data_IF_317598414775
#
_entry.id   IF_317598414775
#
_cell.length_a   1.000
_cell.length_b   1.000
_cell.length_c   1.000
_cell.angle_alpha   90.00
_cell.angle_beta   90.00
_cell.angle_gamma   90.00
#
_symmetry.space_group_name_H-M   'P 1'
#
loop_
_entity.id
_entity.type
_entity.pdbx_description
1 polymer ?
#
# COMPACT_ATOMS: atom_id res chain seq x y z
N UNK A 1 34.99 -19.02 -7.55
CA UNK A 1 34.46 -19.45 -8.83
C UNK A 1 32.66 -18.69 -8.02
N UNK A 2 32.60 -17.32 -8.43
CA UNK A 2 31.39 -16.50 -7.99
C UNK A 2 30.53 -16.46 -8.79
N UNK A 3 29.43 -16.67 -8.56
CA UNK A 3 27.88 -16.57 -9.91
C UNK A 3 27.93 -15.43 -9.70
N UNK A 4 27.90 -14.25 -10.70
CA UNK A 4 27.01 -12.82 -10.76
C UNK A 4 25.51 -13.13 -10.67
N UNK A 5 25.30 -12.65 -9.68
CA UNK A 5 23.77 -11.99 -9.54
C UNK A 5 23.74 -10.47 -8.73
N UNK A 6 24.19 -9.90 -9.99
CA UNK A 6 23.78 -8.28 -10.44
C UNK A 6 22.80 -8.23 -10.60
N UNK A 7 22.03 -7.35 -9.80
CA UNK A 7 21.07 -6.51 -10.10
C UNK A 7 20.36 -6.25 -11.47
N UNK A 8 19.21 -7.06 -11.81
CA UNK A 8 17.96 -7.36 -12.49
C UNK A 8 16.68 -7.04 -11.71
N UNK A 9 16.50 -5.55 -11.49
CA UNK A 9 15.06 -5.54 -10.78
C UNK A 9 14.11 -5.20 -12.42
N UNK A 10 14.45 -5.77 -13.40
CA UNK A 10 14.01 -5.87 -14.64
C UNK A 10 12.92 -7.01 -14.60
N UNK A 11 13.56 -8.20 -13.89
CA UNK A 11 11.96 -9.29 -13.80
C UNK A 11 11.09 -8.65 -12.72
N UNK A 12 10.69 -7.87 -12.36
CA UNK A 12 9.38 -8.00 -11.65
C UNK A 12 8.75 -7.42 -13.30
N UNK A 13 8.24 -8.68 -13.80
CA UNK A 13 7.10 -9.02 -15.09
C UNK A 13 5.83 -8.14 -14.25
N UNK A 14 5.37 -6.84 -15.19
CA UNK A 14 3.99 -6.30 -14.50
C UNK A 14 3.38 -7.10 -15.04
N UNK A 15 2.22 -7.49 -14.25
CA UNK A 15 1.26 -8.75 -14.09
C UNK A 15 0.67 -8.32 -16.04
N UNK A 16 1.48 -8.84 -16.92
CA UNK A 16 0.60 -9.19 -18.52
C UNK A 16 -0.83 -8.74 -18.18
N UNK A 17 -0.86 -7.18 -18.85
CA UNK A 17 -2.58 -7.26 -19.08
C UNK A 17 -3.43 -8.05 -19.44
N UNK A 18 -4.13 -8.88 -18.79
CA UNK A 18 -5.49 -9.88 -19.45
C UNK A 18 -6.34 -9.24 -20.45
N UNK A 19 -6.02 -9.20 -21.43
CA UNK A 19 -6.46 -8.59 -22.83
C UNK A 19 -6.47 -7.09 -22.82
N UNK A 20 -5.04 -6.54 -23.62
CA UNK A 20 -5.41 -4.99 -23.54
C UNK A 20 -5.97 -4.04 -24.68
N UNK A 21 -6.21 -5.31 -25.62
CA UNK A 21 -7.36 -4.96 -26.67
C UNK A 21 -8.87 -4.59 -26.10
N UNK A 22 -9.26 -5.28 -24.70
CA UNK A 22 -10.41 -4.91 -24.19
C UNK A 22 -10.84 -3.46 -23.30
N UNK A 23 -9.11 -2.82 -23.51
CA UNK A 23 -9.48 -1.69 -22.70
C UNK A 23 -9.11 -0.68 -23.31
N UNK A 24 -8.94 -1.04 -24.76
CA UNK A 24 -9.38 0.05 -26.18
C UNK A 24 -10.46 0.58 -26.19
N UNK A 25 -11.41 -0.16 -26.13
CA UNK A 25 -12.94 0.02 -26.25
C UNK A 25 -13.60 0.82 -24.86
N UNK A 26 -12.80 0.62 -24.07
CA UNK A 26 -12.98 1.53 -22.96
C UNK A 26 -12.46 2.69 -22.91
N UNK A 27 -11.58 2.79 -23.31
CA UNK A 27 -10.97 4.13 -23.53
C UNK A 27 -11.26 5.35 -24.18
N UNK A 28 -11.63 4.11 -25.62
CA UNK A 28 -12.56 5.08 -26.61
C UNK A 28 -13.92 5.48 -26.52
N UNK A 29 -14.93 4.84 -25.45
CA UNK A 29 -16.37 4.87 -24.38
C UNK A 29 -15.82 6.16 -23.43
N UNK A 30 -14.88 6.00 -22.69
CA UNK A 30 -14.12 7.69 -21.93
C UNK A 30 -14.09 8.90 -22.68
N UNK A 31 -13.41 8.57 -23.77
CA UNK A 31 -12.66 9.85 -24.66
C UNK A 31 -13.55 10.75 -25.62
N UNK A 32 -14.55 9.84 -26.32
CA UNK A 32 -15.46 10.20 -26.97
C UNK A 32 -17.13 10.37 -26.27
N UNK A 33 -17.28 10.26 -24.67
CA UNK A 33 -18.36 10.50 -24.16
C UNK A 33 -18.93 11.64 -24.75
N UNK A 34 -20.23 11.82 -25.20
CA UNK A 34 -20.95 12.81 -25.80
C UNK A 34 -21.61 13.30 -23.88
N UNK A 35 -21.60 13.18 -23.35
CA UNK A 35 -22.38 13.13 -22.10
C UNK A 35 -21.34 12.92 -21.06
N UNK A 36 -21.88 13.53 -19.41
CA UNK A 36 -21.21 12.58 -18.30
C UNK A 36 -22.00 11.59 -17.78
N UNK A 37 -23.05 11.22 -18.28
CA UNK A 37 -23.96 9.92 -17.89
C UNK A 37 -22.73 8.92 -18.54
N UNK A 38 -22.65 9.17 -20.13
CA UNK A 38 -21.87 8.06 -21.12
C UNK A 38 -20.28 8.20 -20.33
N UNK A 39 -19.78 8.98 -19.99
CA UNK A 39 -18.57 9.10 -19.24
C UNK A 39 -18.38 8.24 -17.82
N UNK A 40 -19.56 8.34 -16.88
CA UNK A 40 -19.81 7.27 -15.91
C UNK A 40 -20.28 6.14 -15.87
N UNK A 41 -20.65 5.64 -17.12
CA UNK A 41 -20.62 3.82 -17.61
C UNK A 41 -19.81 3.80 -18.08
N UNK A 42 -18.46 4.61 -18.60
CA UNK A 42 -17.15 4.21 -19.03
C UNK A 42 -16.44 3.81 -17.80
N UNK A 43 -16.06 4.98 -16.21
CA UNK A 43 -15.63 4.82 -15.30
C UNK A 43 -16.21 3.61 -14.66
N UNK A 44 -17.77 3.34 -14.28
CA UNK A 44 -17.92 2.30 -13.45
C UNK A 44 -17.44 0.56 -14.37
N UNK A 45 -17.45 0.77 -15.54
CA UNK A 45 -16.65 -0.27 -16.22
C UNK A 45 -15.22 -0.93 -16.06
N UNK A 46 -14.12 0.84 -16.32
CA UNK A 46 -12.78 0.47 -16.03
C UNK A 46 -12.81 0.42 -14.60
N UNK A 47 -13.47 0.44 -13.62
CA UNK A 47 -13.40 0.30 -12.31
C UNK A 47 -14.10 -1.31 -11.41
N UNK A 48 -14.81 -1.67 -12.23
CA UNK A 48 -14.81 -2.97 -11.93
C UNK A 48 -13.92 -4.22 -12.77
N UNK A 49 -13.12 -3.57 -13.45
CA UNK A 49 -12.13 -4.42 -14.22
C UNK A 49 -10.70 -3.89 -12.96
N UNK A 50 -10.67 -3.03 -12.55
CA UNK A 50 -9.59 -2.56 -11.56
C UNK A 50 -10.09 -3.72 -10.45
N UNK A 51 -11.48 -4.19 -10.10
CA UNK A 51 -11.75 -4.63 -8.90
C UNK A 51 -11.57 -6.38 -9.05
N UNK A 52 -12.18 -6.83 -10.18
CA UNK A 52 -11.12 -7.39 -11.24
C UNK A 52 -9.94 -8.50 -10.64
N UNK A 53 -8.92 -6.81 -11.23
CA UNK A 53 -7.69 -7.18 -11.10
C UNK A 53 -6.95 -7.27 -9.49
N UNK A 54 -7.65 -6.43 -8.38
CA UNK A 54 -7.53 -6.69 -6.87
C UNK A 54 -7.82 -8.24 -6.78
N UNK A 55 -9.05 -8.83 -7.27
CA UNK A 55 -9.41 -9.89 -6.85
C UNK A 55 -8.77 -11.14 -7.78
N UNK A 56 -7.91 -10.94 -8.68
CA UNK A 56 -6.57 -11.77 -9.48
C UNK A 56 -5.31 -11.68 -8.71
N UNK A 57 -5.32 -10.97 -8.20
CA UNK A 57 -3.90 -10.72 -7.61
C UNK A 57 -4.05 -10.97 -5.83
N UNK A 58 -5.16 -11.05 -5.55
CA UNK A 58 -5.46 -11.52 -4.13
C UNK A 58 -5.52 -13.47 -4.20
N UNK A 59 -5.46 -14.15 -5.52
CA UNK A 59 -5.83 -15.50 -5.66
C UNK A 59 -4.30 -16.09 -5.20
N UNK A 60 -4.12 -16.86 -3.97
CA UNK A 60 -3.49 -17.69 -4.08
C UNK A 60 -2.59 -17.94 -4.80
N UNK A 61 -3.02 -18.35 -5.69
CA UNK A 61 -2.30 -18.77 -7.04
C UNK A 61 -1.88 -17.86 -7.90
N UNK A 62 -1.61 -16.35 -7.42
CA UNK A 62 -1.26 -15.41 -7.89
C UNK A 62 0.33 -15.02 -6.60
N UNK A 63 1.43 -15.55 -7.04
CA UNK A 63 2.53 -15.62 -6.13
C UNK A 63 3.17 -14.09 -6.02
N UNK A 64 1.60 -12.77 -6.05
CA UNK A 64 2.44 -11.52 -5.71
C UNK A 64 1.82 -11.12 -4.18
N UNK A 65 2.77 -10.69 -3.86
CA UNK A 65 2.52 -10.12 -2.73
C UNK A 65 2.61 -8.22 -2.72
N UNK A 66 1.14 -8.19 -2.94
CA UNK A 66 0.64 -6.87 -3.30
C UNK A 66 -0.16 -6.64 -2.08
N UNK A 67 -0.47 -4.98 -2.21
CA UNK A 67 -1.06 -4.33 -1.12
C UNK A 67 -0.81 -4.38 0.57
N UNK A 68 -1.49 -3.63 1.03
CA UNK A 68 -1.82 -3.07 2.76
C UNK A 68 -1.26 -4.31 3.09
N UNK A 69 -1.96 -5.53 2.87
CA UNK A 69 -2.21 -6.64 3.67
C UNK A 69 -0.76 -8.05 3.82
N UNK A 70 0.11 -7.66 2.88
CA UNK A 70 1.84 -7.47 3.23
C UNK A 70 2.28 -7.52 3.98
N UNK A 71 1.92 -5.89 3.97
CA UNK A 71 2.86 -5.24 4.87
C UNK A 71 2.23 -5.42 6.26
N UNK A 72 1.19 -5.40 6.40
CA UNK A 72 0.07 -5.86 7.72
C UNK A 72 0.69 -7.57 8.13
N UNK A 73 0.78 -8.25 7.28
CA UNK A 73 1.19 -9.69 7.73
C UNK A 73 2.45 -9.24 7.97
N UNK A 74 3.64 -8.64 7.56
CA UNK A 74 5.47 -9.02 7.94
C UNK A 74 5.24 -8.02 9.46
N UNK A 75 4.26 -7.11 9.16
CA UNK A 75 4.49 -6.29 10.65
C UNK A 75 4.07 -6.96 11.62
N UNK A 76 2.38 -7.53 11.29
CA UNK A 76 2.34 -8.83 12.07
C UNK A 76 3.12 -9.80 12.45
N UNK A 77 3.81 -10.59 11.77
CA UNK A 77 5.11 -10.99 12.39
C UNK A 77 6.30 -10.06 12.91
N UNK A 78 6.37 -9.06 13.03
CA UNK A 78 7.58 -8.09 13.77
C UNK A 78 6.93 -8.13 14.83
N UNK A 79 5.58 -8.36 15.43
CA UNK A 79 5.46 -7.97 16.71
C UNK A 79 5.06 -9.20 17.50
N UNK A 80 4.71 -10.74 16.78
CA UNK A 80 5.20 -11.71 17.21
C UNK A 80 7.08 -12.07 17.69
N UNK A 81 7.58 -11.41 16.58
CA UNK A 81 9.06 -10.99 16.62
C UNK A 81 9.86 -10.51 18.23
N UNK A 82 8.82 -9.36 18.12
CA UNK A 82 9.51 -8.17 19.42
C UNK A 82 8.83 -9.25 20.80
N UNK A 83 7.43 -9.60 20.84
CA UNK A 83 7.34 -11.03 21.76
C UNK A 83 8.06 -11.45 21.65
N UNK A 84 8.63 -12.61 20.91
CA UNK A 84 9.62 -13.99 21.43
C UNK A 84 11.00 -13.26 21.98
N UNK A 85 11.37 -12.00 21.82
CA UNK A 85 12.32 -11.95 22.60
C UNK A 85 12.50 -10.92 23.69
N UNK A 86 11.09 -10.87 24.15
CA UNK A 86 10.87 -10.10 25.46
C UNK A 86 11.03 -9.07 25.59
N UNK A 87 10.62 -8.00 23.96
CA UNK A 87 9.79 -7.15 24.10
C UNK A 87 8.69 -6.61 24.14
N UNK A 88 7.71 -7.27 24.85
CA UNK A 88 6.03 -7.01 25.07
C UNK A 88 5.87 -5.29 24.88
N UNK A 89 6.33 -4.68 25.45
CA UNK A 89 5.93 -3.27 25.30
C UNK A 89 6.26 -2.86 23.67
N UNK A 90 6.88 -3.00 23.24
CA UNK A 90 7.26 -2.98 21.60
C UNK A 90 6.41 -3.93 21.03
N UNK A 91 6.19 -5.11 21.38
CA UNK A 91 5.22 -5.38 20.33
C UNK A 91 3.21 -4.79 20.46
N UNK A 92 3.24 -4.49 21.78
CA UNK A 92 2.24 -3.65 22.34
C UNK A 92 2.08 -2.55 21.53
N UNK A 93 3.41 -2.02 21.25
CA UNK A 93 3.28 -0.75 20.51
C UNK A 93 2.62 -0.94 19.30
N UNK A 94 4.00 -1.50 18.65
CA UNK A 94 3.28 -2.00 17.53
C UNK A 94 2.06 -2.60 16.78
N UNK A 95 1.33 -3.47 17.66
CA UNK A 95 0.32 -3.74 17.52
C UNK A 95 -0.90 -2.52 17.29
N UNK A 96 -0.82 -1.85 18.10
CA UNK A 96 -1.64 -0.41 17.53
C UNK A 96 -1.19 0.37 16.45
N UNK A 97 -0.33 0.28 16.00
CA UNK A 97 0.02 0.86 14.31
C UNK A 97 -0.69 -0.62 13.50
N UNK A 98 -0.58 -1.82 13.50
CA UNK A 98 -1.72 -3.00 13.29
C UNK A 98 -2.74 -2.80 13.13
N UNK A 99 -3.27 -2.06 14.11
CA UNK A 99 -5.07 -1.80 14.57
C UNK A 99 -5.40 -0.58 13.23
N UNK A 100 -4.19 0.37 12.92
CA UNK A 100 -4.85 0.99 12.34
C UNK A 100 -4.91 0.74 10.94
N UNK A 101 -3.84 -0.08 10.57
CA UNK A 101 -3.71 -0.36 9.03
C UNK A 101 -4.68 -1.65 8.92
N UNK A 102 -5.23 -2.14 9.71
CA UNK A 102 -6.44 -2.79 9.72
C UNK A 102 -7.40 -2.73 9.51
N UNK A 103 -7.35 -1.50 9.97
CA UNK A 103 -8.90 -0.23 9.68
C UNK A 103 -8.52 -0.11 8.80
N UNK A 104 -7.97 0.47 7.99
CA UNK A 104 -8.05 0.88 6.76
C UNK A 104 -7.90 -0.34 5.72
N UNK A 105 -7.28 -1.34 5.65
CA UNK A 105 -7.63 -2.72 4.76
C UNK A 105 -9.20 -2.75 4.65
N UNK A 106 -9.74 -2.93 6.05
CA UNK A 106 -11.42 -2.98 6.17
C UNK A 106 -12.06 -2.04 5.51
N UNK A 107 -11.67 -0.38 5.49
CA UNK A 107 -12.71 0.32 5.10
C UNK A 107 -11.99 0.02 3.30
N UNK A 108 -10.90 0.15 2.67
CA UNK A 108 -11.12 -0.41 1.52
C UNK A 108 -11.86 -1.80 1.27
N UNK A 109 -11.84 -2.58 1.86
CA UNK A 109 -12.65 -3.87 1.51
C UNK A 109 -14.04 -3.78 1.82
N UNK A 110 -15.13 -2.82 2.58
CA UNK A 110 -15.84 -2.55 2.55
C UNK A 110 -16.30 -1.40 1.22
N UNK A 111 -15.99 -0.31 0.76
CA UNK A 111 -15.65 -0.11 -0.07
C UNK A 111 -16.10 -0.75 -1.62
N UNK A 112 -15.06 -1.39 -1.50
CA UNK A 112 -15.17 -2.55 -2.77
C UNK A 112 -16.30 -3.43 -2.65
N UNK A 113 -16.85 -3.80 -1.35
CA UNK A 113 -17.67 -4.01 -1.64
C UNK A 113 -19.00 -3.75 -1.59
N UNK A 114 -19.33 -2.55 -1.92
CA UNK A 114 -20.00 -1.55 -1.80
C UNK A 114 -20.50 -1.45 -3.39
N UNK A 115 -19.23 -1.34 -4.06
CA UNK A 115 -19.49 -0.91 -5.34
C UNK A 115 -19.39 -2.40 -6.01
N UNK A 116 -19.28 -3.23 -5.59
CA UNK A 116 -19.74 -4.59 -6.48
C UNK A 116 -20.88 -4.82 -5.56
N UNK A 117 -21.88 -4.53 -5.24
CA UNK A 117 -22.76 -4.85 -4.63
C UNK A 117 -23.93 -3.42 -5.16
N UNK A 118 -23.44 -2.80 -6.11
CA UNK A 118 -24.50 -1.76 -6.68
C UNK A 118 -25.22 -2.60 -8.27
N UNK A 119 -26.57 -2.46 -8.09
CA UNK A 119 -27.31 -3.31 -9.11
C UNK A 119 -27.30 -3.05 -10.50
N UNK A 120 -27.02 -1.29 -10.23
CA UNK A 120 -27.41 -0.55 -11.67
C UNK A 120 -25.76 0.40 -11.45
N UNK A 121 -26.11 1.29 -12.75
CA UNK A 121 -24.89 2.20 -13.08
C UNK A 121 -25.15 3.30 -12.33
N UNK A 122 -26.13 3.91 -11.63
CA UNK A 122 -26.37 5.00 -11.12
C UNK A 122 -26.15 4.60 -9.58
N UNK A 123 -26.50 3.55 -9.32
CA UNK A 123 -25.95 3.16 -7.72
C UNK A 123 -24.70 2.48 -7.18
N UNK A 124 -23.90 2.50 -9.10
CA UNK A 124 -22.27 2.18 -8.87
C UNK A 124 -21.68 3.46 -8.46
N UNK A 125 -22.04 4.00 -9.88
CA UNK A 125 -21.58 5.72 -9.56
C UNK A 125 -21.23 6.63 -8.11
N UNK A 126 -22.53 6.11 -7.35
CA UNK A 126 -22.62 6.45 -6.33
C UNK A 126 -22.01 6.13 -5.68
N UNK A 127 -22.18 4.36 -5.30
CA UNK A 127 -20.72 4.12 -4.53
C UNK A 127 -19.48 4.22 -4.88
N UNK A 128 -19.01 4.40 -5.95
CA UNK A 128 -17.78 4.65 -6.18
C UNK A 128 -17.00 5.74 -5.88
N UNK A 129 -18.00 7.26 -5.91
CA UNK A 129 -17.67 8.81 -5.76
C UNK A 129 -17.72 8.55 -3.54
N UNK A 130 -18.60 7.94 -3.03
CA UNK A 130 -18.77 8.00 -1.28
C UNK A 130 -17.11 6.59 -1.12
N UNK A 131 -16.64 5.98 -1.97
CA UNK A 131 -15.64 5.24 -1.58
C UNK A 131 -14.58 6.29 -1.71
N UNK A 132 -13.94 6.65 -2.93
CA UNK A 132 -13.54 7.69 -2.93
C UNK A 132 -13.41 8.87 -1.90
N UNK A 133 -14.24 9.22 -1.63
CA UNK A 133 -14.45 10.76 -0.45
C UNK A 133 -14.01 9.79 0.87
N UNK A 134 -14.59 8.57 1.03
CA UNK A 134 -14.26 7.97 2.73
C UNK A 134 -12.60 7.34 2.66
N UNK A 135 -12.25 7.18 1.42
CA UNK A 135 -10.92 6.87 1.10
C UNK A 135 -9.76 7.63 1.31
N UNK A 136 -10.23 9.21 0.65
CA UNK A 136 -9.71 10.58 0.98
C UNK A 136 -9.48 11.12 2.43
N UNK A 137 -10.89 10.67 3.05
CA UNK A 137 -10.56 11.20 4.22
C UNK A 137 -9.85 10.50 5.50
N UNK A 138 -9.80 8.66 4.99
CA UNK A 138 -8.89 8.08 5.31
C UNK A 138 -7.67 8.37 5.42
N UNK A 139 -6.86 9.12 4.53
CA UNK A 139 -5.79 9.62 4.12
C UNK A 139 -5.33 10.59 4.79
N UNK A 140 -6.06 11.62 4.42
CA UNK A 140 -6.08 12.86 5.00
C UNK A 140 -5.93 12.93 6.55
N UNK A 141 -6.64 11.85 7.84
CA UNK A 141 -6.60 10.75 9.16
C UNK A 141 -5.69 10.61 9.27
N UNK A 142 -5.07 9.77 8.14
CA UNK A 142 -3.26 9.08 8.13
C UNK A 142 -2.37 9.95 8.09
N UNK A 143 -2.21 11.24 7.83
CA UNK A 143 -1.08 11.81 7.54
C UNK A 143 -0.95 12.33 8.89
N UNK A 144 -2.18 13.36 9.34
CA UNK A 144 -2.26 13.65 10.48
C UNK A 144 -2.05 12.88 12.17
N UNK A 145 -2.40 11.71 11.50
CA UNK A 145 -2.23 10.62 12.68
C UNK A 145 -1.54 10.82 13.48
N UNK A 146 -1.41 10.91 14.89
CA UNK A 146 -0.26 10.90 16.12
C UNK A 146 -0.13 9.37 16.50
N UNK A 147 0.87 8.61 16.30
CA UNK A 147 1.36 7.35 16.87
C UNK A 147 1.74 7.56 18.35
N UNK A 148 1.66 6.26 18.95
CA UNK A 148 2.04 6.40 20.17
C UNK A 148 3.46 6.66 20.36
N UNK A 149 3.87 7.30 21.45
CA UNK A 149 5.55 7.74 21.74
C UNK A 149 6.02 6.12 21.66
N UNK A 150 7.24 5.98 21.15
CA UNK A 150 7.76 4.27 21.39
C UNK A 150 8.17 4.47 23.05
N UNK A 151 7.96 2.82 22.71
CA UNK A 151 8.61 2.81 24.61
C UNK A 151 9.68 2.78 24.55
N UNK A 152 9.99 3.05 26.14
CA UNK A 152 11.48 3.14 26.35
C UNK A 152 12.61 2.14 26.08
N UNK A 153 13.68 2.66 25.31
CA UNK A 153 14.82 1.45 25.19
C UNK A 153 15.07 1.00 26.45
N UNK A 154 15.73 -0.53 26.87
CA UNK A 154 15.93 -1.17 27.56
C UNK A 154 17.43 -0.60 28.17
N UNK A 155 17.64 -0.75 29.48
CA UNK A 155 18.72 0.00 30.35
C UNK A 155 19.88 -0.99 29.80
N UNK A 156 20.90 -0.86 29.54
CA UNK A 156 22.11 -2.08 29.35
C UNK A 156 23.05 -1.60 28.18
N UNK A 157 23.33 -2.83 27.50
CA UNK A 157 24.17 -2.82 26.78
C UNK A 157 23.16 -3.02 25.05
N UNK A 158 23.94 -2.85 23.99
CA UNK A 158 23.36 -2.80 22.95
C UNK A 158 21.97 -4.18 22.76
N UNK A 159 20.79 -4.10 22.42
CA UNK A 159 20.09 -5.36 22.30
C UNK A 159 19.96 -5.64 20.86
N UNK A 160 20.56 -6.23 20.26
CA UNK A 160 20.51 -6.26 18.86
C UNK A 160 19.17 -6.99 18.15
N UNK A 161 18.38 -8.58 18.82
CA UNK A 161 17.34 -8.67 18.75
C UNK A 161 15.81 -7.54 18.42
N UNK A 162 15.93 -6.36 19.26
CA UNK A 162 15.49 -5.88 19.33
C UNK A 162 15.64 -4.81 18.36
N UNK A 163 16.64 -4.55 17.66
CA UNK A 163 17.28 -3.65 16.68
C UNK A 163 17.19 -4.33 15.37
N UNK A 164 17.26 -5.77 15.15
CA UNK A 164 16.94 -6.45 14.27
C UNK A 164 15.42 -6.89 13.43
N UNK A 165 14.53 -6.55 15.05
CA UNK A 165 12.94 -6.66 14.57
C UNK A 165 12.42 -5.01 14.43
N UNK A 166 13.24 -3.76 14.97
CA UNK A 166 13.19 -3.08 14.09
C UNK A 166 13.08 -2.65 12.55
N UNK A 167 14.81 -2.93 12.41
CA UNK A 167 14.78 -2.63 11.01
C UNK A 167 13.52 -4.05 9.85
N UNK A 168 13.30 -4.80 10.88
CA UNK A 168 11.82 -5.61 9.76
C UNK A 168 11.30 -4.98 9.53
N UNK A 169 10.77 -3.85 10.79
CA UNK A 169 9.53 -3.21 10.09
C UNK A 169 9.75 -2.22 9.46
N UNK A 170 11.01 -1.77 9.34
CA UNK A 170 11.30 -0.72 8.54
C UNK A 170 11.70 -1.30 6.48
N UNK A 171 12.27 -2.59 6.67
CA UNK A 171 12.17 -3.32 5.16
C UNK A 171 10.65 -3.84 5.28
N UNK A 172 9.51 -3.72 5.59
CA UNK A 172 8.26 -4.23 5.35
C UNK A 172 7.60 -3.01 4.34
N UNK A 173 8.37 -2.03 4.81
CA UNK A 173 7.68 -0.94 4.11
C UNK A 173 8.70 -0.55 2.90
N UNK A 174 10.31 -0.51 2.80
CA UNK A 174 11.55 -0.54 1.98
C UNK A 174 10.48 -1.38 0.81
N UNK A 175 10.30 -2.73 1.13
CA UNK A 175 9.89 -3.94 0.04
C UNK A 175 8.51 -3.71 0.10
N UNK A 176 7.58 -2.74 0.29
CA UNK A 176 6.31 -2.84 -0.69
C UNK A 176 6.25 -2.50 -1.85
N UNK A 177 5.40 -3.46 -2.79
CA UNK A 177 5.41 -3.14 -4.37
C UNK A 177 4.73 -1.86 -4.24
N UNK A 178 4.25 -0.98 -5.15
CA UNK A 178 3.57 0.09 -4.75
C UNK A 178 2.23 -0.18 -5.76
N UNK A 179 0.96 0.32 -5.25
CA UNK A 179 -0.13 -0.32 -6.14
C UNK A 179 -0.24 0.17 -7.37
N UNK A 180 -0.01 1.47 -7.85
CA UNK A 180 0.43 2.11 -8.76
C UNK A 180 1.16 0.92 -9.89
N UNK A 181 1.91 -0.17 -9.69
CA UNK A 181 2.82 -1.07 -10.27
C UNK A 181 2.15 -2.31 -10.32
N UNK A 182 0.36 -2.43 -9.76
CA UNK A 182 -0.13 -3.61 -9.75
C UNK A 182 -1.23 -3.67 -10.63
N UNK A 183 -1.69 -2.29 -10.79
CA UNK A 183 -2.69 -1.88 -11.11
C UNK A 183 -2.45 -1.01 -12.96
N UNK A 184 -1.14 -1.12 -13.08
CA UNK A 184 -0.28 -1.25 -14.14
C UNK A 184 -1.43 -1.97 -15.67
N UNK A 185 -1.88 -0.75 -16.12
CA UNK A 185 -2.92 -1.23 -17.30
C UNK A 185 -4.23 -2.11 -17.19
N UNK A 186 -4.48 -1.92 -15.59
CA UNK A 186 -5.96 -2.45 -15.54
C UNK A 186 -7.15 -1.08 -15.76
N UNK A 187 -7.59 -1.73 -16.68
CA UNK A 187 -9.16 -0.87 -16.78
C UNK A 187 -8.66 0.10 -17.72
N UNK A 188 -7.29 0.28 -18.47
CA UNK A 188 -7.61 1.14 -19.21
C UNK A 188 -7.57 2.60 -19.02
N UNK A 189 -7.65 4.18 -19.29
CA UNK A 189 -7.78 5.38 -18.53
C UNK A 189 -9.10 4.90 -17.43
N UNK A 190 -9.86 4.39 -18.15
CA UNK A 190 -11.13 4.63 -16.91
C UNK A 190 -10.66 3.79 -15.36
N UNK A 191 -9.96 3.03 -15.82
CA UNK A 191 -9.16 2.44 -14.33
C UNK A 191 -8.03 3.42 -14.41
N UNK A 192 -7.40 4.10 -14.32
CA UNK A 192 -6.99 5.01 -13.79
C UNK A 192 -6.75 6.20 -13.02
N UNK A 193 -5.54 6.59 -11.90
CA UNK A 193 -6.13 7.74 -11.28
C UNK A 193 -6.45 8.66 -11.83
N UNK A 194 -5.97 9.24 -13.32
CA UNK A 194 -6.28 10.66 -13.37
C UNK A 194 -7.75 10.44 -14.07
N UNK A 195 -8.53 9.44 -14.02
CA UNK A 195 -10.14 9.47 -14.42
C UNK A 195 -11.04 9.30 -13.27
N UNK A 196 -10.33 8.11 -12.62
CA UNK A 196 -11.23 7.56 -11.62
C UNK A 196 -10.63 8.03 -10.06
N UNK A 197 -11.84 8.22 -9.72
CA UNK A 197 -11.47 9.41 -8.65
C UNK A 197 -11.80 8.14 -7.28
N UNK A 198 -11.87 6.81 -7.49
CA UNK A 198 -11.68 5.53 -6.27
C UNK A 198 -10.26 5.10 -6.26
N UNK A 199 -9.94 5.07 -7.48
CA UNK A 199 -8.26 4.84 -7.72
C UNK A 199 -7.42 5.64 -7.39
N UNK A 200 -7.68 6.98 -7.79
CA UNK A 200 -7.17 8.36 -7.01
C UNK A 200 -6.69 8.06 -5.83
N UNK A 201 -7.79 7.96 -5.02
CA UNK A 201 -7.94 8.32 -3.36
C UNK A 201 -7.46 6.59 -2.77
N UNK A 202 -7.42 5.30 -3.73
CA UNK A 202 -6.34 4.47 -3.15
C UNK A 202 -4.83 5.01 -3.20
N UNK A 203 -4.40 5.15 -4.54
CA UNK A 203 -3.04 5.70 -4.56
C UNK A 203 -2.58 6.77 -3.30
N UNK A 204 -3.71 8.07 -2.80
CA UNK A 204 -3.52 8.83 -2.09
C UNK A 204 -3.67 8.20 -0.87
N UNK A 205 -4.31 7.65 -0.06
CA UNK A 205 -3.80 6.32 0.99
C UNK A 205 -2.77 5.49 1.36
N UNK A 206 -2.71 4.81 0.08
CA UNK A 206 -1.20 4.16 0.04
C UNK A 206 -0.09 5.24 0.28
N UNK A 207 -0.30 6.45 -0.14
CA UNK A 207 1.04 7.37 -0.44
C UNK A 207 1.15 7.79 1.42
N UNK A 208 0.31 8.38 1.65
CA UNK A 208 0.38 8.96 3.39
C UNK A 208 0.21 7.70 4.07
N UNK A 209 0.08 6.60 3.64
CA UNK A 209 0.39 5.29 4.33
C UNK A 209 2.23 5.18 4.70
N UNK A 210 2.25 5.08 3.02
CA UNK A 210 3.79 4.46 3.53
C UNK A 210 4.47 5.74 4.01
N UNK A 211 5.03 7.12 3.67
CA UNK A 211 5.59 8.12 4.02
C UNK A 211 5.18 7.99 5.75
N UNK A 212 4.37 7.82 6.42
CA UNK A 212 4.34 8.01 8.08
C UNK A 212 4.82 6.63 8.45
N UNK A 213 4.51 5.73 7.95
CA UNK A 213 4.94 4.53 8.50
C UNK A 213 6.60 4.35 7.98
N UNK A 214 7.18 4.88 6.82
CA UNK A 214 8.75 4.27 6.71
C UNK A 214 9.21 5.74 7.51
N UNK A 215 9.26 7.01 7.98
CA UNK A 215 9.15 7.80 8.93
C UNK A 215 9.57 7.04 10.48
N UNK A 216 8.35 6.53 10.77
CA UNK A 216 7.52 5.78 11.97
C UNK A 216 8.69 4.64 12.23
N UNK A 217 9.25 3.76 11.16
CA UNK A 217 10.16 2.73 11.42
C UNK A 217 11.16 3.23 11.22
N UNK A 218 11.60 3.87 10.51
CA UNK A 218 13.16 5.02 10.48
C UNK A 218 13.70 5.18 11.97
N UNK A 219 12.35 6.28 12.10
CA UNK A 219 12.80 6.53 13.41
C UNK A 219 12.92 5.51 14.74
N UNK A 220 12.18 4.43 14.62
CA UNK A 220 12.12 3.88 15.39
C UNK A 220 13.54 2.69 15.58
N UNK A 221 13.90 2.62 14.17
CA UNK A 221 15.68 1.84 14.28
C UNK A 221 16.75 3.11 15.31
N UNK A 222 16.50 4.50 14.57
CA UNK A 222 17.45 5.60 15.68
C UNK A 222 17.23 5.10 16.92
N UNK A 223 16.00 5.04 17.50
CA UNK A 223 15.20 4.77 19.02
C UNK A 223 15.92 3.69 19.71
N UNK A 224 16.06 2.83 18.75
CA UNK A 224 16.74 0.98 19.36
C UNK A 224 18.01 1.02 19.21
N UNK A 225 18.58 2.08 18.83
CA UNK A 225 20.24 2.42 18.49
C UNK A 225 20.78 1.87 17.14
N UNK A 226 20.20 1.53 16.28
CA UNK A 226 20.27 0.65 15.12
C UNK A 226 20.58 1.90 14.16
N UNK A 227 21.64 1.51 13.85
CA UNK A 227 22.64 2.95 13.09
C UNK A 227 21.95 2.95 11.30
N UNK A 228 21.24 3.59 11.06
CA UNK A 228 21.09 3.53 9.41
C UNK A 228 22.10 4.43 8.60
N UNK A 229 22.82 5.52 9.80
CA UNK A 229 23.88 6.29 8.86
C UNK A 229 25.39 5.87 8.42
N UNK A 230 26.02 5.42 9.47
CA UNK A 230 27.28 5.22 9.80
C UNK A 230 27.66 3.67 8.76
N UNK A 231 26.86 3.11 7.93
CA UNK A 231 27.35 2.00 7.02
C UNK A 231 26.96 2.07 6.14
N UNK A 232 28.09 1.83 5.14
CA UNK A 232 28.00 2.43 3.82
C UNK A 232 26.89 1.56 2.74
N UNK A 233 27.26 0.38 3.27
CA UNK A 233 25.99 -1.05 2.77
C UNK A 233 24.70 -1.02 2.71
N UNK A 234 24.13 0.18 3.85
CA UNK A 234 22.39 0.26 4.20
C UNK A 234 22.19 1.27 2.94
N UNK A 235 21.69 0.50 2.13
CA UNK A 235 20.69 0.81 1.37
C UNK A 235 19.33 1.74 1.83
N UNK A 236 19.10 2.30 2.62
CA UNK A 236 17.57 3.07 2.96
C UNK A 236 18.31 4.32 2.54
N UNK A 237 16.88 5.05 1.80
CA UNK A 237 16.76 6.27 1.74
C UNK A 237 16.27 7.09 2.82
N UNK A 238 16.61 8.36 3.66
CA UNK A 238 15.74 9.05 4.27
C UNK A 238 14.57 9.24 4.04
N UNK A 239 13.78 9.79 5.36
CA UNK A 239 12.33 9.83 5.21
C UNK A 239 11.97 11.12 4.07
N UNK A 240 12.67 11.83 4.00
CA UNK A 240 12.88 13.29 3.01
C UNK A 240 13.11 12.72 1.91
N UNK A 241 13.62 12.05 1.45
CA UNK A 241 14.42 11.22 0.75
C UNK A 241 13.14 10.75 -0.33
N UNK A 242 12.11 9.91 0.51
CA UNK A 242 11.13 8.87 0.32
C UNK A 242 9.86 9.55 -0.04
N UNK A 243 9.71 11.02 0.87
CA UNK A 243 8.89 11.98 0.46
C UNK A 243 9.19 12.49 -0.14
N UNK A 244 10.35 13.01 -1.32
CA UNK A 244 10.29 13.62 -2.41
C UNK A 244 10.14 12.35 -3.74
N UNK A 245 9.99 11.03 -3.80
CA UNK A 245 10.09 10.51 -4.52
C UNK A 245 7.88 9.76 -4.52
N UNK A 246 8.01 10.77 -5.57
CA UNK A 246 6.36 10.65 -6.12
C UNK A 246 6.24 9.33 -6.57
N UNK A 247 5.52 8.34 -5.47
CA UNK A 247 5.15 6.82 -6.21
C UNK A 247 3.58 7.08 -7.55
#
# INVERSE_FOLDING_TARGET
>A
MTLPFDEDDSLRYPPTPVMPELFVDLDLQLFTAADETARWAALVAGTREVLDRFAHLASPKVRVSTGPEVVLSRLDACVQGFGANGAERFAQWLRTVVDVLEAHASLQHRCIQDIRAAGNEEDATAAIIDAAESINSAADAMAEYAFAAFPPRPDGPPNYALMAQAGLCLAAETHRVPLRTQLDGAGGASGSAEFNPFVAALFRLELATHRRLYRLFYDLCFHVGFDLHDNPDVRFDTPDGVDRQGL
#
